data_IF_823537668055
#
_entry.id   IF_823537668055
#
_cell.length_a   1.000
_cell.length_b   1.000
_cell.length_c   1.000
_cell.angle_alpha   90.00
_cell.angle_beta   90.00
_cell.angle_gamma   90.00
#
_symmetry.space_group_name_H-M   'P 1'
#
loop_
_entity.id
_entity.type
_entity.pdbx_description
1 polymer ?
#
# COMPACT_ATOMS: atom_id res chain seq x y z
N UNK A 1 -39.78 11.00 23.91
CA UNK A 1 -38.87 11.56 22.72
C UNK A 1 -37.34 10.84 22.72
N UNK A 2 -37.59 9.63 21.59
CA UNK A 2 -37.12 8.73 21.07
C UNK A 2 -35.13 9.17 20.51
N UNK A 3 -34.55 8.37 20.98
CA UNK A 3 -33.39 9.01 20.54
C UNK A 3 -32.85 7.68 19.79
N UNK A 4 -33.00 8.29 18.57
CA UNK A 4 -32.46 7.40 17.26
C UNK A 4 -30.92 6.86 17.50
N UNK A 5 -29.84 5.86 17.37
CA UNK A 5 -28.77 5.63 17.54
C UNK A 5 -28.50 5.54 16.02
N UNK A 6 -27.29 6.26 15.75
CA UNK A 6 -26.82 6.35 14.03
C UNK A 6 -26.30 4.64 14.04
N UNK A 7 -26.87 3.97 12.92
CA UNK A 7 -26.41 2.61 12.45
C UNK A 7 -25.48 2.83 11.56
N UNK A 8 -24.01 1.91 12.25
CA UNK A 8 -22.79 1.90 11.69
C UNK A 8 -22.78 1.79 10.39
N UNK A 9 -23.05 2.39 9.12
CA UNK A 9 -22.64 1.83 7.78
C UNK A 9 -21.14 0.89 7.56
N UNK A 10 -21.59 -0.33 6.97
CA UNK A 10 -20.65 -0.83 6.99
C UNK A 10 -19.67 -0.35 5.58
N UNK A 11 -18.27 -0.01 5.83
CA UNK A 11 -17.49 0.10 4.93
C UNK A 11 -17.69 -0.74 3.78
N UNK A 12 -18.76 -1.07 2.60
CA UNK A 12 -19.23 -2.16 1.79
C UNK A 12 -17.72 -1.53 0.67
N UNK A 13 -17.44 -1.66 0.19
CA UNK A 13 -16.68 -1.34 -1.24
C UNK A 13 -17.55 -0.49 -2.02
N UNK A 14 -16.71 0.16 -1.93
CA UNK A 14 -18.24 1.20 -3.00
C UNK A 14 -17.35 1.35 -4.32
N UNK A 15 -18.19 1.38 -5.19
CA UNK A 15 -18.30 0.54 -6.36
C UNK A 15 -16.65 1.56 -7.04
N UNK A 16 -15.55 1.66 -6.62
CA UNK A 16 -13.93 2.15 -7.02
C UNK A 16 -13.75 1.08 -7.66
N UNK A 17 -12.79 1.84 -8.71
CA UNK A 17 -11.52 1.20 -9.31
C UNK A 17 -10.41 0.37 -8.13
N UNK A 18 -10.10 -0.80 -8.09
CA UNK A 18 -9.21 -1.03 -7.11
C UNK A 18 -7.62 -0.50 -7.61
N UNK A 19 -7.42 -0.01 -6.18
CA UNK A 19 -6.03 0.85 -5.94
C UNK A 19 -4.73 -0.22 -6.30
N UNK A 20 -4.26 0.06 -6.76
CA UNK A 20 -2.43 -1.14 -7.20
C UNK A 20 -1.39 0.44 -7.64
N UNK A 21 -0.22 -0.41 -6.00
CA UNK A 21 0.95 0.43 -6.01
C UNK A 21 1.79 -0.62 -5.91
N UNK A 22 2.56 -0.16 -7.09
CA UNK A 22 4.13 -0.70 -7.17
C UNK A 22 5.27 -0.30 -6.42
N UNK A 23 5.87 -0.91 -5.11
CA UNK A 23 6.59 -0.56 -4.15
C UNK A 23 7.90 -1.24 -4.69
N UNK A 24 9.24 0.01 -4.23
CA UNK A 24 10.42 -0.06 -3.91
C UNK A 24 11.20 0.27 -5.39
N UNK A 25 10.37 1.00 -6.27
CA UNK A 25 11.23 1.09 -7.46
C UNK A 25 12.45 2.25 -7.31
N UNK A 26 13.11 1.84 -7.94
CA UNK A 26 14.83 2.69 -8.36
C UNK A 26 15.53 3.06 -9.25
N UNK A 27 14.47 3.20 -10.34
CA UNK A 27 15.42 3.84 -11.49
C UNK A 27 13.78 4.55 -12.24
N UNK A 28 14.30 5.18 -13.15
CA UNK A 28 13.44 6.06 -14.09
C UNK A 28 12.62 5.42 -15.18
N UNK A 29 13.36 4.13 -15.39
CA UNK A 29 12.93 3.06 -15.99
C UNK A 29 11.33 2.52 -15.67
N UNK A 30 11.62 2.14 -14.29
CA UNK A 30 10.82 1.23 -13.52
C UNK A 30 9.54 1.94 -12.72
N UNK A 31 9.91 3.29 -12.42
CA UNK A 31 8.65 4.42 -12.55
C UNK A 31 7.58 4.77 -13.92
N UNK A 32 8.63 4.56 -15.17
CA UNK A 32 7.69 5.05 -16.30
C UNK A 32 7.09 3.46 -16.36
N UNK A 33 7.31 2.07 -16.46
CA UNK A 33 6.72 1.39 -16.62
C UNK A 33 6.02 0.70 -15.77
N UNK A 34 5.48 1.51 -13.67
CA UNK A 34 4.39 1.43 -13.59
C UNK A 34 4.00 2.29 -14.00
N UNK A 35 3.75 3.54 -14.00
CA UNK A 35 2.69 4.88 -15.23
C UNK A 35 2.50 4.14 -16.33
N UNK A 36 2.79 3.86 -16.90
CA UNK A 36 2.27 2.87 -18.31
C UNK A 36 1.44 1.78 -18.11
N UNK A 37 1.71 0.72 -16.93
CA UNK A 37 0.58 -0.09 -16.74
C UNK A 37 -0.38 0.06 -16.28
N UNK A 38 -0.04 1.88 -15.45
CA UNK A 38 -1.61 2.04 -15.11
C UNK A 38 -1.93 1.92 -13.28
N UNK A 39 -0.58 2.09 -12.87
CA UNK A 39 -0.52 1.61 -11.26
C UNK A 39 -1.02 3.41 -10.99
N UNK A 40 -1.57 3.65 -9.74
CA UNK A 40 -2.00 4.27 -9.25
C UNK A 40 -1.16 4.84 -8.11
N UNK A 41 -0.53 4.61 -7.67
CA UNK A 41 0.87 4.86 -6.77
C UNK A 41 2.01 3.91 -6.65
N UNK A 42 3.09 4.52 -6.41
CA UNK A 42 4.47 4.49 -6.30
C UNK A 42 4.95 4.62 -5.11
N UNK A 43 5.66 3.32 -4.89
CA UNK A 43 6.46 3.37 -3.59
C UNK A 43 8.13 3.35 -3.70
N UNK A 44 8.93 4.17 -2.67
CA UNK A 44 9.89 4.78 -2.60
C UNK A 44 10.60 4.50 -1.20
N UNK A 45 11.22 3.39 -0.72
CA UNK A 45 11.81 2.68 0.09
C UNK A 45 12.95 3.44 1.14
N UNK A 46 13.19 3.85 1.66
CA UNK A 46 14.08 4.38 3.07
C UNK A 46 14.31 3.71 3.93
N UNK A 47 14.91 2.70 4.38
CA UNK A 47 15.01 1.33 4.66
C UNK A 47 16.96 1.02 4.22
N UNK A 48 17.77 1.63 5.36
CA UNK A 48 19.07 0.93 4.89
C UNK A 48 19.54 -0.28 4.42
N UNK A 49 18.81 -1.36 5.72
CA UNK A 49 19.16 -3.16 4.97
C UNK A 49 18.40 -3.27 3.85
N UNK A 50 17.15 -2.37 3.43
CA UNK A 50 16.58 -2.92 2.23
C UNK A 50 17.18 -2.52 0.89
N UNK A 51 17.50 -3.72 -0.01
CA UNK A 51 18.00 -3.51 -1.08
C UNK A 51 17.29 -2.47 -2.20
N UNK A 52 16.29 -1.95 -1.85
CA UNK A 52 15.47 -0.90 -2.25
C UNK A 52 15.50 0.51 -1.90
N UNK A 53 16.33 0.16 -0.97
CA UNK A 53 16.98 1.70 -0.10
C UNK A 53 17.22 2.99 -1.34
N UNK A 54 16.52 3.97 -0.62
CA UNK A 54 17.12 5.24 -1.49
C UNK A 54 17.75 6.00 -0.34
N UNK A 55 18.69 7.26 -1.15
CA UNK A 55 18.65 8.32 -0.66
C UNK A 55 17.77 9.30 -0.86
N UNK A 56 17.00 10.61 0.11
CA UNK A 56 16.07 11.25 -0.34
C UNK A 56 16.72 12.30 -1.19
N UNK A 57 17.72 12.84 -1.85
CA UNK A 57 17.93 13.07 -2.82
C UNK A 57 17.84 12.48 -4.31
N UNK A 58 18.05 10.74 -4.26
CA UNK A 58 17.59 10.18 -5.50
C UNK A 58 16.51 10.22 -5.58
N UNK A 59 15.23 9.56 -4.55
CA UNK A 59 14.01 9.81 -4.46
C UNK A 59 13.66 11.58 -5.19
N UNK A 60 13.71 12.47 -4.90
CA UNK A 60 13.77 13.37 -5.27
C UNK A 60 13.69 13.75 -7.03
N UNK A 61 15.16 13.03 -7.61
CA UNK A 61 15.46 12.78 -8.91
C UNK A 61 14.16 12.31 -9.68
N UNK A 62 13.56 10.49 -9.14
CA UNK A 62 12.97 9.47 -9.43
C UNK A 62 11.33 10.12 -9.49
N UNK A 63 11.02 10.94 -8.40
CA UNK A 63 10.14 11.94 -8.57
C UNK A 63 9.12 12.68 -9.34
N UNK A 64 10.45 13.30 -10.36
CA UNK A 64 10.15 14.13 -11.36
C UNK A 64 9.45 13.22 -12.55
N UNK A 65 9.87 11.63 -12.53
CA UNK A 65 9.82 11.10 -13.68
C UNK A 65 7.83 10.38 -13.47
N UNK A 66 7.47 10.62 -12.15
CA UNK A 66 6.17 10.59 -11.71
C UNK A 66 4.92 11.21 -12.30
N UNK A 67 4.44 10.69 -13.04
CA UNK A 67 3.13 11.44 -13.88
C UNK A 67 2.18 12.27 -12.63
N UNK A 68 1.25 12.88 -13.20
CA UNK A 68 0.11 13.67 -12.30
C UNK A 68 -1.21 12.57 -12.45
N UNK A 69 -1.59 12.30 -11.27
CA UNK A 69 -2.23 11.57 -10.74
C UNK A 69 -1.73 10.06 -10.12
N UNK A 70 -0.31 9.87 -10.04
CA UNK A 70 0.03 8.54 -9.71
C UNK A 70 0.39 9.32 -8.48
N UNK A 71 -0.09 8.39 -7.30
CA UNK A 71 0.56 9.05 -5.86
C UNK A 71 2.24 8.65 -5.29
N UNK A 72 2.53 9.21 -4.99
CA UNK A 72 3.80 9.14 -4.04
C UNK A 72 4.19 8.67 -2.62
N UNK A 73 4.51 6.81 -2.86
CA UNK A 73 4.48 6.77 -1.47
C UNK A 73 6.11 6.54 -0.95
N UNK A 74 6.33 7.33 0.56
CA UNK A 74 7.41 7.11 1.21
C UNK A 74 7.24 5.79 1.88
N UNK A 75 7.94 5.02 1.69
CA UNK A 75 8.25 3.79 2.90
C UNK A 75 9.13 3.58 3.64
N UNK A 76 8.71 3.26 4.69
CA UNK A 76 9.57 3.30 6.23
C UNK A 76 9.53 2.05 6.98
N UNK A 77 10.89 1.61 7.56
CA UNK A 77 10.63 0.47 8.69
C UNK A 77 11.42 1.15 9.89
N UNK A 78 10.49 1.45 11.42
CA UNK A 78 11.31 2.10 12.13
C UNK A 78 12.37 3.01 11.88
N UNK A 79 11.58 4.33 11.32
CA UNK A 79 12.51 5.63 11.02
C UNK A 79 12.90 6.39 12.34
N UNK A 80 14.05 6.95 11.98
CA UNK A 80 14.57 8.20 12.75
C UNK A 80 13.73 9.19 11.98
N UNK A 81 13.03 10.31 13.19
CA UNK A 81 12.75 11.54 12.66
C UNK A 81 13.28 12.49 11.92
N UNK A 82 14.29 12.58 11.72
CA UNK A 82 15.32 13.71 10.93
C UNK A 82 15.31 12.50 9.52
N UNK A 83 15.28 12.04 9.46
CA UNK A 83 15.10 10.64 8.02
C UNK A 83 13.69 11.15 7.63
N UNK A 84 12.54 10.96 8.17
CA UNK A 84 11.08 11.37 8.13
C UNK A 84 11.03 13.00 7.28
N UNK A 85 11.51 13.66 7.98
CA UNK A 85 11.76 14.87 7.45
C UNK A 85 12.88 15.39 6.22
N UNK A 86 13.43 14.96 6.30
CA UNK A 86 14.62 14.53 5.43
C UNK A 86 13.92 14.31 3.58
N UNK A 87 12.41 13.33 3.81
CA UNK A 87 12.33 12.50 2.60
C UNK A 87 11.43 13.61 2.25
N UNK A 88 9.83 14.01 3.69
CA UNK A 88 9.44 14.86 3.12
C UNK A 88 9.90 16.25 2.65
N UNK A 89 10.57 16.61 2.56
CA UNK A 89 11.08 17.47 2.42
C UNK A 89 11.46 17.29 0.77
N UNK A 90 12.07 16.08 0.52
CA UNK A 90 12.91 16.01 -0.66
C UNK A 90 12.05 15.67 -2.15
N UNK A 91 10.80 14.51 -1.52
CA UNK A 91 10.04 13.77 -2.06
C UNK A 91 8.07 14.57 -2.24
N UNK A 92 7.96 15.15 -0.94
CA UNK A 92 7.20 15.90 -0.88
C UNK A 92 5.85 14.41 -1.46
N UNK A 93 5.66 13.58 -0.74
CA UNK A 93 5.03 12.00 -0.79
C UNK A 93 3.30 12.60 -0.34
N UNK A 94 2.64 11.88 -1.06
CA UNK A 94 1.02 11.81 -0.78
C UNK A 94 0.76 11.06 0.65
N UNK A 95 1.68 9.69 0.60
CA UNK A 95 1.50 8.95 1.57
C UNK A 95 2.87 8.55 2.34
N UNK A 96 2.88 8.49 3.55
CA UNK A 96 3.84 7.99 4.42
C UNK A 96 3.19 6.34 5.26
N UNK A 97 4.28 5.51 4.53
CA UNK A 97 4.04 4.13 4.73
C UNK A 97 4.72 3.42 5.64
N UNK A 98 4.48 3.27 6.94
CA UNK A 98 5.44 2.76 8.11
C UNK A 98 4.71 1.88 9.11
N UNK A 99 5.28 1.07 10.09
CA UNK A 99 4.46 0.12 10.72
C UNK A 99 3.63 1.06 11.64
N UNK A 100 2.78 0.29 11.86
CA UNK A 100 1.26 1.35 12.71
C UNK A 100 2.03 1.62 13.69
N UNK A 101 2.68 0.94 14.81
CA UNK A 101 3.48 1.03 15.88
C UNK A 101 4.85 2.49 16.39
N UNK A 102 5.26 2.74 14.86
CA UNK A 102 5.89 3.52 14.76
C UNK A 102 4.83 5.20 14.53
N UNK A 103 4.41 5.28 14.17
CA UNK A 103 3.42 6.60 14.23
C UNK A 103 3.01 7.51 15.13
N UNK A 104 2.67 6.48 16.69
CA UNK A 104 2.90 7.61 17.79
C UNK A 104 4.02 7.88 18.28
N UNK A 105 5.56 7.66 17.36
CA UNK A 105 6.56 8.00 17.46
C UNK A 105 6.93 9.37 16.22
N UNK A 106 6.08 9.96 15.68
CA UNK A 106 6.42 10.53 14.41
C UNK A 106 5.77 11.69 14.81
N UNK A 107 6.34 12.96 14.69
CA UNK A 107 5.70 14.29 14.38
C UNK A 107 5.58 14.47 12.86
N UNK A 108 4.31 14.48 12.40
CA UNK A 108 4.18 14.57 11.14
C UNK A 108 3.41 16.27 10.62
N UNK A 109 3.77 16.76 9.45
CA UNK A 109 3.04 18.01 9.20
C UNK A 109 1.28 17.90 9.44
N UNK A 110 0.64 18.50 9.33
CA UNK A 110 -0.53 18.43 9.40
C UNK A 110 -1.11 18.40 8.04
N UNK A 111 -2.21 17.49 8.13
CA UNK A 111 -2.51 16.80 6.89
C UNK A 111 -1.50 15.97 6.11
N UNK A 112 -0.82 15.30 6.05
CA UNK A 112 -0.02 13.98 6.01
C UNK A 112 -0.81 13.17 5.84
N UNK A 113 -1.08 12.49 5.27
CA UNK A 113 -1.82 11.11 4.80
C UNK A 113 -0.71 10.03 5.33
N UNK A 114 -1.23 8.91 6.04
CA UNK A 114 -0.33 7.98 6.79
C UNK A 114 -0.73 6.32 6.02
N UNK A 115 -0.12 5.96 5.52
CA UNK A 115 -0.80 4.43 5.36
C UNK A 115 -0.19 3.40 6.25
N UNK A 116 -0.86 3.26 7.43
CA UNK A 116 -0.27 2.56 8.38
C UNK A 116 0.19 0.78 8.00
N UNK A 117 1.39 0.26 8.50
CA UNK A 117 1.65 -1.35 7.95
C UNK A 117 0.73 -2.18 9.35
N UNK A 118 0.47 -3.11 9.17
CA UNK A 118 -0.51 -4.31 10.15
C UNK A 118 0.51 -5.21 9.39
N UNK A 119 0.56 -6.35 10.38
CA UNK A 119 1.48 -7.25 9.95
C UNK A 119 0.30 -8.68 10.49
N UNK A 120 0.46 -9.91 9.42
CA UNK A 120 -0.16 -10.84 9.57
C UNK A 120 -0.05 -11.99 10.90
N UNK A 121 -0.24 -11.98 11.42
CA UNK A 121 -0.59 -12.46 12.86
C UNK A 121 -0.40 -11.66 13.95
N UNK A 122 -0.41 -10.38 13.81
CA UNK A 122 -0.69 -9.59 15.09
C UNK A 122 -1.84 -8.94 15.29
N UNK A 123 -2.36 -8.98 16.73
CA UNK A 123 -3.85 -9.08 16.90
C UNK A 123 -4.05 -7.36 15.96
N UNK A 124 -5.52 -7.15 15.64
CA UNK A 124 -5.55 -5.78 15.07
C UNK A 124 -5.57 -4.74 16.06
N UNK A 125 -5.13 -3.49 15.90
CA UNK A 125 -4.01 -2.76 16.65
C UNK A 125 -5.71 -2.20 17.75
N UNK A 126 -5.50 -2.16 18.90
CA UNK A 126 -6.23 -1.35 19.99
C UNK A 126 -6.22 -0.48 19.51
N UNK A 127 -7.46 0.42 19.32
CA UNK A 127 -7.71 1.72 19.25
C UNK A 127 -6.59 2.48 19.12
N UNK A 128 -5.21 2.72 18.25
CA UNK A 128 -4.33 3.97 18.34
C UNK A 128 -4.29 5.02 18.11
N UNK A 129 -4.68 5.41 19.00
CA UNK A 129 -5.66 7.26 19.68
C UNK A 129 -4.56 8.30 18.27
N UNK A 130 -5.45 8.40 17.21
CA UNK A 130 -5.29 9.70 16.57
C UNK A 130 -7.01 10.09 16.95
N UNK A 131 -7.45 10.44 18.14
CA UNK A 131 -8.80 10.67 17.88
C UNK A 131 -10.04 10.18 18.20
N UNK A 132 -10.52 8.99 18.33
CA UNK A 132 -11.39 8.00 18.37
C UNK A 132 -11.14 6.57 18.22
N UNK A 133 -11.04 5.53 19.09
CA UNK A 133 -10.42 3.89 19.02
C UNK A 133 -11.63 3.62 17.93
N UNK A 134 -10.60 3.24 17.11
CA UNK A 134 -10.73 1.88 15.78
C UNK A 134 -9.83 1.75 15.13
N UNK A 135 -9.90 1.14 13.72
CA UNK A 135 -9.07 0.58 12.78
C UNK A 135 -8.54 1.73 11.97
N UNK A 136 -7.68 2.56 11.41
CA UNK A 136 -7.69 3.32 10.38
C UNK A 136 -8.16 3.16 9.07
N UNK A 137 -8.36 4.47 8.66
CA UNK A 137 -9.71 4.39 7.66
C UNK A 137 -9.00 3.75 6.55
N UNK A 138 -7.89 3.47 6.15
CA UNK A 138 -6.70 2.72 5.62
C UNK A 138 -5.30 2.53 6.18
N UNK A 139 -5.56 1.39 5.58
CA UNK A 139 -4.00 0.33 6.41
C UNK A 139 -3.81 -0.58 5.39
N UNK A 140 -2.63 -1.14 5.39
CA UNK A 140 -1.96 -2.10 4.52
C UNK A 140 -1.68 -3.33 5.04
N UNK A 141 -1.85 -4.31 4.65
CA UNK A 141 -1.62 -5.79 5.59
C UNK A 141 -0.22 -6.63 4.72
N UNK A 142 0.59 -6.70 5.41
CA UNK A 142 1.48 -7.59 5.05
C UNK A 142 1.87 -8.91 5.94
N UNK A 143 2.48 -9.48 5.09
CA UNK A 143 3.02 -10.83 5.69
C UNK A 143 3.99 -10.44 6.96
N UNK A 144 4.06 -11.30 8.09
CA UNK A 144 5.07 -11.21 9.21
C UNK A 144 6.11 -10.16 9.38
N UNK A 145 6.68 -10.92 8.06
CA UNK A 145 8.69 -10.23 7.46
C UNK A 145 8.47 -9.36 6.33
N UNK A 146 8.49 -8.27 6.26
CA UNK A 146 8.29 -7.23 5.32
C UNK A 146 9.50 -7.89 3.89
N UNK A 147 8.94 -7.80 2.56
CA UNK A 147 10.09 -7.90 1.77
C UNK A 147 10.93 -9.20 1.39
N UNK A 148 9.93 -10.13 2.16
CA UNK A 148 10.88 -11.70 2.51
C UNK A 148 10.00 -12.30 1.18
N UNK A 149 9.25 -11.77 0.36
CA UNK A 149 8.12 -12.67 -0.21
C UNK A 149 7.40 -13.91 0.11
N UNK A 150 7.05 -13.49 1.57
CA UNK A 150 6.13 -14.60 2.31
C UNK A 150 4.62 -14.23 1.84
N UNK A 151 4.07 -14.89 1.76
CA UNK A 151 2.08 -14.39 1.62
C UNK A 151 1.74 -13.87 2.88
N UNK A 152 0.72 -12.93 3.05
CA UNK A 152 0.00 -12.10 3.69
C UNK A 152 -1.08 -13.66 4.35
N UNK A 153 -1.59 -14.01 5.18
CA UNK A 153 -2.59 -14.24 5.66
C UNK A 153 -4.26 -13.56 5.24
N UNK A 154 -4.64 -13.91 4.01
CA UNK A 154 -5.72 -13.56 2.83
C UNK A 154 -6.86 -13.76 3.91
N UNK A 155 -7.36 -15.05 4.81
CA UNK A 155 -8.24 -14.75 5.51
C UNK A 155 -8.49 -13.90 6.13
N UNK A 156 -7.58 -13.38 6.97
CA UNK A 156 -7.30 -12.02 8.01
C UNK A 156 -7.61 -11.11 7.15
N UNK A 157 -6.94 -11.02 6.16
CA UNK A 157 -7.30 -9.58 5.39
C UNK A 157 -8.65 -9.38 4.74
N UNK A 158 -9.33 -10.53 4.54
CA UNK A 158 -11.00 -10.66 4.18
C UNK A 158 -11.91 -10.09 5.51
N UNK A 159 -11.61 -10.44 6.76
CA UNK A 159 -12.16 -10.11 7.92
C UNK A 159 -11.94 -8.50 7.92
N UNK A 160 -10.54 -8.17 7.78
CA UNK A 160 -10.53 -6.25 7.40
C UNK A 160 -10.95 -5.94 6.66
N UNK A 161 -10.98 -5.98 5.54
CA UNK A 161 -11.35 -5.34 4.25
C UNK A 161 -13.13 -5.34 4.80
N UNK A 162 -13.83 -6.22 5.59
CA UNK A 162 -15.21 -6.03 5.52
C UNK A 162 -15.32 -4.46 7.15
N UNK A 163 -14.15 -4.03 7.85
CA UNK A 163 -14.18 -2.96 8.44
C UNK A 163 -13.37 -1.87 8.42
N UNK A 164 -12.72 -1.91 6.86
CA UNK A 164 -11.63 -1.13 6.64
C UNK A 164 -11.03 -0.94 5.18
N UNK A 165 -10.32 0.03 4.56
CA UNK A 165 -9.85 -0.25 3.55
C UNK A 165 -8.20 -0.71 3.92
N UNK A 166 -8.43 -2.10 3.44
CA UNK A 166 -7.16 -3.31 3.21
C UNK A 166 -6.60 -2.97 1.58
N UNK A 167 -4.92 -2.31 1.89
CA UNK A 167 -4.12 -2.59 0.93
C UNK A 167 -3.29 -3.48 1.11
N UNK A 168 -3.41 -5.08 0.78
CA UNK A 168 -2.98 -6.33 0.59
C UNK A 168 -1.60 -6.12 -0.19
N UNK A 169 -0.66 -6.47 0.82
CA UNK A 169 0.52 -6.48 0.31
C UNK A 169 1.18 -8.09 0.71
N UNK A 170 2.31 -8.67 0.43
CA UNK A 170 2.56 -9.75 1.04
C UNK A 170 2.74 -10.62 -0.16
N UNK A 171 3.56 -10.94 -0.39
CA UNK A 171 4.12 -12.44 -1.71
C UNK A 171 2.99 -12.15 -3.06
N UNK A 172 2.22 -10.86 -3.28
CA UNK A 172 1.67 -10.77 -4.38
C UNK A 172 2.30 -11.02 -5.73
N UNK A 173 2.19 -11.71 -6.87
CA UNK A 173 2.96 -11.52 -7.94
C UNK A 173 1.62 -11.67 -9.39
N UNK A 174 2.40 -11.71 -10.29
CA UNK A 174 1.64 -11.48 -11.42
C UNK A 174 0.74 -13.20 -11.70
N UNK A 175 1.27 -14.05 -10.93
CA UNK A 175 0.68 -15.58 -10.86
C UNK A 175 -0.91 -15.58 -9.86
N UNK A 176 -0.80 -15.17 -8.49
CA UNK A 176 -1.58 -15.19 -7.56
C UNK A 176 -2.04 -13.42 -7.41
N UNK A 177 -1.82 -12.87 -8.06
CA UNK A 177 -2.86 -11.63 -7.24
C UNK A 177 -4.58 -11.53 -7.68
N UNK A 178 -4.65 -12.23 -8.98
CA UNK A 178 -6.02 -12.25 -9.21
C UNK A 178 -6.75 -13.11 -8.57
N UNK A 179 -6.32 -14.35 -7.72
CA UNK A 179 -7.16 -15.13 -6.37
C UNK A 179 -6.95 -14.10 -5.03
N UNK A 180 -6.10 -13.49 -4.95
CA UNK A 180 -5.99 -12.30 -4.03
C UNK A 180 -7.41 -11.62 -3.99
N UNK A 181 -7.25 -11.22 -4.83
CA UNK A 181 -8.42 -9.83 -5.02
C UNK A 181 -9.62 -10.68 -5.10
N UNK A 182 -10.14 -11.76 -5.38
CA UNK A 182 -11.46 -12.52 -4.97
C UNK A 182 -11.72 -13.10 -3.75
N UNK A 183 -10.17 -13.38 -3.13
CA UNK A 183 -10.62 -13.96 -2.07
C UNK A 183 -10.53 -13.17 -0.74
N UNK A 184 -9.98 -11.49 -1.36
CA UNK A 184 -9.99 -11.06 -0.22
C UNK A 184 -10.91 -9.22 -0.26
N UNK A 185 -11.00 -9.52 -1.72
CA UNK A 185 -11.95 -8.03 -1.90
C UNK A 185 -11.15 -6.69 -0.97
N UNK A 186 -10.17 -6.66 -1.39
CA UNK A 186 -9.57 -5.34 -0.93
C UNK A 186 -10.12 -4.08 -1.44
N UNK A 187 -9.36 -2.74 -0.61
CA UNK A 187 -9.46 -1.82 -1.72
C UNK A 187 -8.57 -1.29 -2.58
N UNK A 188 -6.96 -2.03 -2.21
CA UNK A 188 -5.96 -2.16 -3.07
C UNK A 188 -5.66 -3.49 -2.75
N UNK A 189 -4.07 -3.29 -3.79
CA UNK A 189 -2.92 -4.35 -3.90
C UNK A 189 -1.73 -3.44 -3.39
N UNK A 190 -0.58 -4.32 -3.08
CA UNK A 190 0.90 -3.79 -3.26
C UNK A 190 1.65 -4.12 -3.75
N UNK A 191 2.55 -4.25 -4.44
CA UNK A 191 3.52 -5.48 -5.11
C UNK A 191 5.12 -4.81 -5.13
N UNK A 192 5.87 -5.65 -4.10
CA UNK A 192 7.17 -5.38 -4.63
C UNK A 192 8.13 -6.22 -5.25
N UNK A 193 8.69 -7.45 -4.20
CA UNK A 193 9.61 -8.88 -4.93
C UNK A 193 8.76 -9.34 -6.01
N UNK A 194 7.62 -9.41 -5.96
CA UNK A 194 6.82 -10.40 -7.34
C UNK A 194 6.97 -9.81 -8.51
N UNK A 195 7.38 -8.35 -8.74
CA UNK A 195 7.64 -7.99 -9.72
C UNK A 195 8.77 -7.43 -10.29
N UNK A 196 9.91 -8.63 -9.50
CA UNK A 196 11.54 -7.98 -9.62
C UNK A 196 12.07 -9.35 -10.95
N UNK A 197 12.86 -8.95 -11.59
CA UNK A 197 13.96 -9.69 -12.58
C UNK A 197 14.56 -10.51 -11.10
N UNK A 198 15.40 -9.82 -10.45
CA UNK A 198 16.36 -10.16 -9.56
C UNK A 198 16.26 -8.90 -8.39
N UNK A 199 16.53 -9.46 -7.15
CA UNK A 199 16.36 -8.47 -5.60
C UNK A 199 16.72 -7.21 -5.94
N UNK A 200 15.28 -6.43 -5.62
CA UNK A 200 15.98 -4.79 -5.90
C UNK A 200 16.00 -4.54 -7.71
N UNK A 201 15.87 -5.19 -8.53
CA UNK A 201 15.69 -4.93 -10.02
C UNK A 201 14.23 -5.41 -10.28
N UNK A 202 13.42 -3.96 -10.25
CA UNK A 202 12.16 -4.14 -11.44
C UNK A 202 11.94 -5.05 -12.82
N UNK A 203 11.05 -5.33 -12.87
CA UNK A 203 10.57 -6.43 -14.17
C UNK A 203 10.01 -5.47 -15.04
N UNK A 204 10.13 -4.73 -15.99
CA UNK A 204 8.43 -3.48 -16.60
C UNK A 204 7.81 -4.97 -17.20
N UNK A 205 7.50 -6.09 -18.09
CA UNK A 205 6.84 -7.34 -18.25
C UNK A 205 6.36 -7.51 -17.03
N UNK A 206 7.10 -7.99 -15.53
CA UNK A 206 6.29 -8.44 -14.88
C UNK A 206 5.42 -7.42 -14.13
N UNK A 207 5.57 -6.03 -14.03
CA UNK A 207 4.63 -4.75 -13.54
C UNK A 207 3.37 -5.10 -14.03
N UNK A 208 3.47 -4.92 -15.46
CA UNK A 208 2.59 -5.16 -16.62
C UNK A 208 1.54 -5.82 -16.30
N UNK A 209 1.63 -7.43 -15.96
CA UNK A 209 0.89 -8.64 -15.67
C UNK A 209 0.61 -8.45 -15.00
N UNK A 210 1.30 -8.04 -13.81
CA UNK A 210 0.50 -7.80 -12.46
C UNK A 210 -0.87 -6.71 -12.38
N UNK A 211 -0.43 -5.59 -12.99
CA UNK A 211 -1.63 -4.52 -13.26
C UNK A 211 -2.59 -5.20 -13.98
N UNK A 212 -2.70 -5.68 -14.89
CA UNK A 212 -3.04 -6.42 -16.07
C UNK A 212 -4.67 -7.37 -15.18
N UNK A 213 -3.46 -8.30 -13.99
CA UNK A 213 -4.15 -9.49 -14.06
C UNK A 213 -5.28 -8.82 -12.54
N UNK A 214 -5.00 -8.05 -11.70
CA UNK A 214 -5.43 -7.13 -10.65
C UNK A 214 -6.64 -6.68 -11.29
N UNK A 215 -6.68 -5.72 -12.20
CA UNK A 215 -7.50 -5.04 -12.67
C UNK A 215 -8.43 -5.43 -13.56
N UNK A 216 -8.17 -6.68 -14.17
CA UNK A 216 -9.45 -8.34 -14.55
C UNK A 216 -10.14 -8.11 -13.16
N UNK A 217 -8.80 -9.30 -12.42
CA UNK A 217 -10.17 -9.59 -11.57
C UNK A 217 -10.94 -8.62 -10.56
N UNK A 218 -10.70 -7.15 -10.48
CA UNK A 218 -11.38 -6.26 -10.23
C UNK A 218 -12.61 -5.99 -10.79
N UNK A 219 -12.82 -5.97 -12.38
CA UNK A 219 -13.83 -5.70 -12.65
C UNK A 219 -14.49 -7.50 -13.10
N UNK A 220 -14.01 -8.15 -12.74
CA UNK A 220 -14.95 -9.64 -12.93
C UNK A 220 -15.78 -9.75 -11.05
N UNK A 221 -15.40 -9.27 -10.22
CA UNK A 221 -15.73 -8.65 -8.92
C UNK A 221 -17.50 -7.98 -9.37
N UNK A 222 -16.96 -6.71 -10.16
CA UNK A 222 -18.59 -5.70 -10.07
C UNK A 222 -19.34 -6.24 -11.21
N UNK A 223 -18.73 -7.05 -12.18
CA UNK A 223 -19.83 -7.89 -12.74
C UNK A 223 -21.00 -8.88 -12.03
N UNK A 224 -20.01 -9.93 -11.40
CA UNK A 224 -20.61 -10.59 -10.16
C UNK A 224 -21.89 -9.69 -8.88
N UNK A 225 -21.43 -8.45 -9.06
CA UNK A 225 -21.99 -8.18 -7.85
C UNK A 225 -23.11 -7.08 -8.78
N UNK A 226 -23.15 -6.99 -9.76
CA UNK A 226 -24.53 -6.11 -10.94
C UNK A 226 -25.72 -7.45 -11.57
N UNK A 227 -25.24 -8.50 -11.29
CA UNK A 227 -26.04 -9.49 -11.86
C UNK A 227 -26.66 -10.26 -10.82
#
# INVERSE_FOLDING_TARGET
>A
MTVSRPTAAGATATGGRLWIKICGLRSRESVEAAAQAGADAVGFVFHAASPRNLAPAAARELARAVPAGIERVAVFLHPAQSLVDAVIEALAPDWLQTDAGDLAALRLPPGQRVLPVLRSGDPPPAAHAAGGGGLPRRCLLESARSGAGERADWTQAALLARRTEIVLAGGLDPGNVAAAVHAVRPFGVDVSSGVESSRGVKDPARIRDFVHAAREAARDLHTEESA
#
